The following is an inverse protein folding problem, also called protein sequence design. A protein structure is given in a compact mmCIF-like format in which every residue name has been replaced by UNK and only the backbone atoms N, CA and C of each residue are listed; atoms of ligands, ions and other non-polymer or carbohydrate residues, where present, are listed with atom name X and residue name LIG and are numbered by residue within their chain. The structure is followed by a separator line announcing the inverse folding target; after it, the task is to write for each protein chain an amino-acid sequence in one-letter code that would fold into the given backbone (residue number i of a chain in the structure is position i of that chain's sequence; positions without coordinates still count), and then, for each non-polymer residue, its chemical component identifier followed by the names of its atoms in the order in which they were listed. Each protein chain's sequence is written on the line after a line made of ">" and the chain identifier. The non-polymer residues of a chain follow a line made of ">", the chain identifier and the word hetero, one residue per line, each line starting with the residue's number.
data_IF_122585754056
#
_entry.id   IF_122585754056
#
_cell.length_a   1.000
_cell.length_b   1.000
_cell.length_c   1.000
_cell.angle_alpha   90.00
_cell.angle_beta   90.00
_cell.angle_gamma   90.00
#
_symmetry.space_group_name_H-M   'P 1'
#
loop_
_entity.id
_entity.type
_entity.pdbx_description
1 polymer ?
#
# COMPACT_ATOMS: atom_id res chain seq x y z
N UNK A 1 17.96 -13.68 3.46
CA UNK A 1 17.72 -12.17 4.24
C UNK A 1 17.50 -13.03 5.49
N UNK A 2 17.45 -12.25 6.76
CA UNK A 2 17.12 -12.22 7.62
C UNK A 2 15.52 -12.19 7.72
N UNK A 3 14.45 -12.87 8.77
CA UNK A 3 12.88 -12.38 8.56
C UNK A 3 12.95 -12.78 10.21
N UNK A 4 12.22 -12.13 10.78
CA UNK A 4 11.89 -12.41 12.22
C UNK A 4 9.85 -12.15 12.10
N UNK A 5 9.24 -12.94 12.98
CA UNK A 5 8.13 -13.02 12.89
C UNK A 5 7.83 -12.86 13.87
N UNK A 6 6.54 -11.54 13.84
CA UNK A 6 5.82 -10.91 15.72
C UNK A 6 4.47 -10.70 15.41
N UNK A 7 3.73 -10.31 16.40
CA UNK A 7 3.13 -9.25 16.37
C UNK A 7 3.31 -8.21 16.81
N UNK A 8 2.49 -7.15 16.05
CA UNK A 8 1.99 -5.46 16.62
C UNK A 8 0.31 -5.45 16.92
N UNK A 9 0.19 -5.29 18.34
CA UNK A 9 -0.75 -5.68 19.10
C UNK A 9 -1.49 -7.10 18.43
N UNK A 10 -2.85 -6.94 17.83
CA UNK A 10 -3.31 -8.33 17.23
C UNK A 10 -3.24 -8.77 15.82
N UNK A 11 -1.83 -8.28 14.93
CA UNK A 11 -1.61 -7.98 13.69
C UNK A 11 -0.33 -8.76 13.40
N UNK A 12 -0.22 -10.02 12.74
CA UNK A 12 0.93 -10.48 12.29
C UNK A 12 1.42 -9.86 11.58
N UNK A 13 2.60 -9.90 12.08
CA UNK A 13 4.09 -9.21 11.36
C UNK A 13 5.04 -9.94 10.75
N UNK A 14 5.60 -9.76 9.86
CA UNK A 14 7.35 -9.88 9.50
C UNK A 14 8.29 -8.61 9.52
N UNK A 15 9.35 -9.18 9.81
CA UNK A 15 10.60 -7.89 9.99
C UNK A 15 11.58 -8.54 8.72
N UNK A 16 11.75 -7.81 8.08
CA UNK A 16 12.57 -8.54 6.85
C UNK A 16 13.95 -7.64 6.40
N UNK A 17 14.99 -7.78 6.45
CA UNK A 17 16.29 -7.57 6.42
C UNK A 17 17.05 -7.19 7.68
N UNK A 18 18.42 -6.63 7.78
CA UNK A 18 19.14 -6.31 8.92
C UNK A 18 18.83 -5.12 9.26
N UNK A 19 19.02 -4.63 10.60
CA UNK A 19 18.37 -3.40 11.40
C UNK A 19 19.01 -2.17 10.47
N UNK A 20 18.21 -1.69 10.07
CA UNK A 20 18.04 0.06 9.14
C UNK A 20 16.91 1.22 10.21
N UNK A 21 17.50 2.40 10.07
CA UNK A 21 16.62 3.40 10.66
C UNK A 21 15.68 4.11 9.29
N UNK A 22 15.49 2.98 8.16
CA UNK A 22 14.83 3.22 7.03
C UNK A 22 13.58 1.82 6.69
N UNK A 23 12.13 2.27 6.72
CA UNK A 23 11.39 0.72 6.18
C UNK A 23 10.20 1.04 5.38
N UNK A 24 10.11 0.50 4.87
CA UNK A 24 8.85 0.10 3.89
C UNK A 24 7.84 -0.63 4.88
N UNK A 25 6.72 0.03 5.00
CA UNK A 25 5.24 -1.08 5.58
C UNK A 25 4.83 -1.46 4.27
N UNK A 26 4.80 -2.67 4.27
CA UNK A 26 4.28 -3.06 3.00
C UNK A 26 2.36 -4.15 3.43
N UNK A 27 1.37 -3.42 2.56
CA UNK A 27 0.27 -3.69 3.23
C UNK A 27 -0.50 -4.02 1.71
N UNK A 28 -1.03 -5.66 2.09
CA UNK A 28 -1.61 -6.56 1.22
C UNK A 28 -2.48 -5.88 0.71
N UNK A 29 -3.14 -6.49 -0.50
CA UNK A 29 -4.35 -6.05 -0.91
C UNK A 29 -5.64 -7.62 -0.39
N UNK A 30 -6.64 -7.70 -1.38
CA UNK A 30 -7.63 -8.45 -0.52
C UNK A 30 -7.00 -10.18 -1.01
N UNK A 31 -7.59 -10.92 0.02
CA UNK A 31 -6.74 -12.44 0.13
C UNK A 31 -5.47 -12.51 -0.01
N UNK A 32 -4.47 -11.46 0.06
CA UNK A 32 -2.94 -11.54 0.11
C UNK A 32 -2.43 -11.62 1.70
N UNK A 33 -0.96 -12.24 1.79
CA UNK A 33 -0.44 -12.52 3.14
C UNK A 33 0.71 -11.48 3.27
N UNK A 34 1.38 -11.64 4.54
CA UNK A 34 2.68 -10.40 4.62
C UNK A 34 3.72 -10.87 3.81
N UNK A 35 3.56 -12.61 3.49
CA UNK A 35 4.45 -13.26 3.40
C UNK A 35 5.17 -12.40 1.48
N UNK A 36 4.33 -11.66 0.77
CA UNK A 36 4.81 -11.32 -0.08
C UNK A 36 5.49 -9.88 -0.22
N UNK A 37 5.59 -10.11 1.13
CA UNK A 37 6.76 -8.68 1.09
C UNK A 37 8.17 -9.18 1.13
N UNK A 38 8.34 -10.05 1.19
CA UNK A 38 9.86 -11.27 0.86
C UNK A 38 10.35 -10.96 -0.67
N UNK A 39 9.41 -10.93 -1.41
CA UNK A 39 9.38 -10.77 -2.99
C UNK A 39 10.09 -9.16 -2.92
N UNK A 40 8.99 -8.55 -2.66
CA UNK A 40 9.10 -6.92 -2.63
C UNK A 40 10.54 -6.50 -1.44
N UNK A 41 11.03 -7.18 -0.43
CA UNK A 41 12.23 -7.41 0.40
C UNK A 41 13.53 -7.63 -0.46
N UNK A 42 13.42 -8.33 -1.23
CA UNK A 42 14.44 -8.60 -2.12
C UNK A 42 15.40 -7.06 -2.96
N UNK A 43 14.47 -6.24 -3.08
CA UNK A 43 14.57 -5.09 -3.67
C UNK A 43 14.45 -3.91 -2.97
N UNK A 44 13.96 -3.83 -1.64
CA UNK A 44 13.91 -2.96 -0.80
C UNK A 44 15.58 -2.69 0.06
N UNK A 45 15.58 -4.15 0.49
CA UNK A 45 16.37 -4.52 1.32
C UNK A 45 18.24 -3.93 0.89
N UNK A 46 18.34 -4.35 -0.40
CA UNK A 46 19.57 -3.85 -0.70
C UNK A 46 19.85 -2.47 -0.91
N UNK A 47 18.62 -2.00 -1.02
CA UNK A 47 18.96 -0.20 -0.86
C UNK A 47 19.04 0.49 0.32
N UNK A 48 19.12 -0.53 1.47
CA UNK A 48 19.05 0.07 2.97
C UNK A 48 17.99 0.10 3.62
N UNK A 49 16.42 -0.67 3.22
CA UNK A 49 15.66 -0.42 4.01
C UNK A 49 15.23 -2.01 4.97
N UNK A 50 14.64 -1.80 5.92
CA UNK A 50 14.13 -2.89 6.30
C UNK A 50 12.14 -2.94 5.61
N UNK A 51 12.01 -4.13 5.67
CA UNK A 51 10.83 -4.12 5.04
C UNK A 51 9.50 -4.71 6.23
N UNK A 52 8.56 -4.30 6.26
CA UNK A 52 7.56 -4.38 7.49
C UNK A 52 6.32 -5.15 6.86
N UNK A 53 6.27 -6.77 6.80
CA UNK A 53 5.26 -6.92 6.03
C UNK A 53 4.09 -7.01 7.42
N UNK A 54 2.95 -7.18 7.01
CA UNK A 54 1.91 -7.08 7.64
C UNK A 54 0.36 -7.99 7.37
N UNK A 55 -0.34 -8.66 7.82
CA UNK A 55 -1.73 -9.38 7.89
C UNK A 55 -2.45 -8.28 8.29
N UNK A 56 -3.04 -7.31 7.32
CA UNK A 56 -4.12 -6.63 7.87
C UNK A 56 -5.31 -7.37 6.85
N UNK A 57 -6.52 -7.08 7.65
CA UNK A 57 -8.35 -8.12 7.21
C UNK A 57 -8.45 -6.87 6.83
N UNK A 58 -8.48 -6.66 5.54
CA UNK A 58 -9.01 -5.64 4.46
C UNK A 58 -10.36 -5.86 3.74
N UNK A 59 -10.56 -6.94 4.01
CA UNK A 59 -11.87 -7.61 4.29
C UNK A 59 -12.92 -7.19 5.32
N UNK A 60 -12.43 -6.59 6.30
CA UNK A 60 -12.96 -6.44 7.45
C UNK A 60 -13.88 -4.80 6.98
N UNK A 61 -14.43 -4.37 7.66
CA UNK A 61 -15.57 -2.92 7.78
C UNK A 61 -14.33 -2.10 8.41
N UNK A 62 -14.28 -0.64 7.89
CA UNK A 62 -12.97 0.18 7.67
C UNK A 62 -12.59 0.55 9.58
N UNK A 63 -13.80 0.91 10.42
CA UNK A 63 -13.77 0.84 11.70
C UNK A 63 -13.13 -0.11 12.73
N UNK A 64 -12.95 -1.31 11.91
CA UNK A 64 -12.35 -2.40 12.85
C UNK A 64 -10.64 -2.45 12.03
N UNK A 65 -10.72 -2.00 11.33
CA UNK A 65 -8.79 -1.97 10.38
C UNK A 65 -8.49 -1.32 11.03
N UNK A 66 -9.56 0.24 10.72
CA UNK A 66 -7.60 1.35 10.96
C UNK A 66 -7.45 1.24 12.24
N UNK A 67 -7.85 1.06 13.48
CA UNK A 67 -7.05 1.05 14.53
C UNK A 67 -6.10 -0.41 14.39
N UNK A 68 -5.98 -0.94 14.10
CA UNK A 68 -4.82 -2.10 13.72
C UNK A 68 -3.88 -1.42 13.23
N UNK A 69 -4.33 -0.87 12.02
CA UNK A 69 -3.43 -0.42 11.27
C UNK A 69 -2.84 1.18 11.88
N UNK A 70 -3.39 1.98 13.20
CA UNK A 70 -3.05 2.71 14.04
C UNK A 70 -2.03 2.46 14.43
N UNK A 71 -2.16 0.84 15.63
CA UNK A 71 -1.13 0.38 16.54
C UNK A 71 0.10 0.31 15.55
N UNK A 72 -0.25 -0.42 14.07
CA UNK A 72 1.22 -0.60 13.25
C UNK A 72 2.07 0.88 13.14
N UNK A 73 1.21 2.18 12.79
CA UNK A 73 1.87 3.55 12.58
C UNK A 73 2.90 3.59 13.87
N UNK A 74 2.15 3.59 14.87
CA UNK A 74 2.82 4.11 16.62
C UNK A 74 4.26 3.11 16.62
N UNK A 75 3.80 1.88 16.33
CA UNK A 75 4.76 0.95 16.43
C UNK A 75 5.70 1.61 15.08
N UNK A 76 5.95 1.93 14.19
CA UNK A 76 6.65 2.30 13.03
C UNK A 76 7.32 3.60 13.40
N UNK A 77 6.93 4.34 14.03
CA UNK A 77 7.45 5.58 13.85
C UNK A 77 8.59 5.71 15.73
N UNK A 78 7.69 4.65 16.16
CA UNK A 78 8.41 4.31 17.32
C UNK A 78 10.10 3.56 16.92
N UNK A 79 10.18 3.23 16.32
CA UNK A 79 11.04 1.94 15.89
C UNK A 79 12.22 2.50 14.89
N UNK A 80 11.47 3.28 13.68
CA UNK A 80 12.17 3.82 12.35
C UNK A 80 12.34 5.70 12.49
N UNK A 81 13.00 6.18 11.76
CA UNK A 81 13.52 7.34 11.34
C UNK A 81 12.93 7.99 10.37
N UNK A 82 12.75 6.80 9.20
CA UNK A 82 12.39 7.14 7.70
C UNK A 82 11.09 6.28 7.68
N UNK A 83 10.06 6.64 7.40
CA UNK A 83 8.70 5.02 7.17
C UNK A 83 8.53 5.63 5.56
N UNK A 84 8.40 4.46 4.58
CA UNK A 84 7.57 4.73 4.04
C UNK A 84 6.57 2.89 3.37
N UNK A 85 5.85 3.50 2.28
CA UNK A 85 4.51 2.82 2.10
C UNK A 85 4.85 1.99 0.76
N UNK A 86 4.61 0.59 1.15
CA UNK A 86 3.82 0.15 -0.40
C UNK A 86 2.83 -0.61 -0.25
N UNK A 87 1.84 -0.41 -1.12
CA UNK A 87 0.40 -0.69 -0.70
C UNK A 87 -0.07 -1.64 -2.39
N UNK A 88 -0.90 -2.83 -2.14
CA UNK A 88 -2.19 -3.22 -3.11
C UNK A 88 -3.19 -2.84 -2.93
N UNK A 89 -3.55 -2.31 -4.10
CA UNK A 89 -5.09 -2.67 -4.25
C UNK A 89 -6.10 -1.68 -3.06
N UNK A 90 -6.91 -2.50 -1.86
CA UNK A 90 -7.69 -1.94 -0.91
C UNK A 90 -6.85 -1.56 -0.07
N UNK A 91 -5.63 -1.87 0.32
CA UNK A 91 -4.57 -1.83 1.13
C UNK A 91 -4.03 -0.53 0.93
N UNK A 92 -4.30 -0.33 -0.06
CA UNK A 92 -3.71 1.43 -0.78
C UNK A 92 -4.54 2.31 0.16
N UNK A 93 -6.06 2.21 -0.25
CA UNK A 93 -6.99 2.76 0.47
C UNK A 93 -6.42 3.07 2.05
N UNK A 94 -6.87 2.16 2.86
CA UNK A 94 -6.39 2.09 4.02
C UNK A 94 -4.99 2.51 4.58
N UNK A 95 -4.37 2.38 3.88
CA UNK A 95 -2.81 3.06 4.27
C UNK A 95 -2.79 4.68 4.04
N UNK A 96 -3.37 5.27 2.78
CA UNK A 96 -3.48 6.58 2.42
C UNK A 96 -4.42 7.14 3.53
N UNK A 97 -5.40 6.57 4.47
CA UNK A 97 -6.50 7.20 5.50
C UNK A 97 -5.69 6.91 6.78
N UNK A 98 -4.69 5.95 6.73
CA UNK A 98 -4.21 5.76 8.71
C UNK A 98 -2.88 6.75 8.09
N UNK A 99 -2.29 7.42 7.28
CA UNK A 99 -0.94 7.79 6.84
C UNK A 99 -1.31 9.25 6.78
N UNK A 100 -2.41 9.75 6.59
CA UNK A 100 -2.54 11.19 5.92
C UNK A 100 -1.79 12.02 6.38
N UNK A 101 -1.90 12.04 7.75
CA UNK A 101 -1.29 13.20 8.26
C UNK A 101 0.33 12.72 9.14
N UNK A 102 0.71 11.95 8.47
CA UNK A 102 1.79 11.47 8.72
C UNK A 102 3.16 11.74 7.96
N UNK A 103 4.56 11.72 8.81
CA UNK A 103 5.49 11.90 7.50
C UNK A 103 5.58 10.47 6.72
N UNK A 104 5.31 10.38 5.52
CA UNK A 104 5.55 9.45 4.74
C UNK A 104 6.50 9.90 3.97
N UNK A 105 7.87 9.23 3.65
CA UNK A 105 8.77 9.81 2.28
C UNK A 105 8.68 9.30 1.00
N UNK A 106 7.99 8.44 0.72
CA UNK A 106 7.45 8.05 -0.24
C UNK A 106 6.02 6.60 -0.07
N UNK A 107 5.61 7.03 -1.13
CA UNK A 107 4.14 5.82 -1.45
C UNK A 107 4.33 5.59 -2.60
N UNK A 108 4.25 3.75 -2.79
CA UNK A 108 4.28 3.04 -3.96
C UNK A 108 2.94 2.17 -4.19
N UNK A 109 2.47 2.63 -4.85
CA UNK A 109 1.36 1.60 -5.33
C UNK A 109 0.65 1.25 -5.78
N UNK A 110 0.18 -0.35 -5.98
CA UNK A 110 -0.22 -1.23 -6.86
C UNK A 110 -1.45 -1.52 -7.46
N UNK A 111 -1.74 -0.91 -8.56
CA UNK A 111 -3.85 -1.16 -8.68
C UNK A 111 -4.05 -0.87 -7.69
N UNK A 112 -4.05 0.39 -7.49
CA UNK A 112 -4.29 0.91 -6.05
C UNK A 112 -5.66 1.55 -5.81
N UNK A 113 -6.53 1.42 -5.08
CA UNK A 113 -8.02 1.73 -4.91
C UNK A 113 -7.75 3.12 -4.02
N UNK A 114 -7.99 4.23 -5.02
CA UNK A 114 -7.75 5.78 -4.21
C UNK A 114 -8.56 6.55 -3.68
N UNK A 115 -9.70 6.60 -4.65
CA UNK A 115 -11.17 6.90 -3.95
C UNK A 115 -12.18 5.59 -3.64
N UNK A 116 -12.42 5.40 -2.65
CA UNK A 116 -13.17 3.97 -2.22
C UNK A 116 -14.70 4.22 -2.44
N UNK A 117 -15.10 5.63 -2.44
CA UNK A 117 -16.16 6.46 -2.25
C UNK A 117 -16.50 5.89 -3.19
N UNK A 118 -15.70 5.99 -4.50
CA UNK A 118 -16.46 6.46 -5.88
C UNK A 118 -16.49 5.02 -6.72
N UNK A 119 -15.31 3.70 -5.47
CA UNK A 119 -15.40 2.89 -5.93
C UNK A 119 -16.67 1.85 -5.76
N UNK A 120 -17.15 2.17 -4.15
CA UNK A 120 -18.26 1.30 -3.87
C UNK A 120 -19.78 1.87 -4.54
N UNK A 121 -19.39 3.21 -5.30
CA UNK A 121 -20.52 3.94 -6.18
C UNK A 121 -20.85 3.22 -7.90
N UNK A 122 -19.41 2.62 -7.95
CA UNK A 122 -19.56 1.46 -9.19
C UNK A 122 -19.82 -0.32 -8.59
N UNK A 123 -19.51 -0.70 -7.93
CA UNK A 123 -20.21 -1.95 -7.95
C UNK A 123 -21.51 -1.96 -7.80
N UNK A 124 -21.80 -3.14 -8.26
CA UNK A 124 -23.47 -4.02 -8.45
C UNK A 124 -24.38 -3.84 -6.71
N UNK A 125 -23.39 -4.09 -5.92
CA UNK A 125 -23.96 -3.95 -4.82
C UNK A 125 -23.27 -2.88 -3.24
N UNK A 126 -24.15 -1.97 -2.81
CA UNK A 126 -23.04 -1.75 -1.89
C UNK A 126 -23.96 -1.74 -0.71
N UNK A 127 -22.92 -1.81 0.28
CA UNK A 127 -22.99 -1.77 1.81
C UNK A 127 -23.30 -0.48 2.16
N UNK A 128 -24.68 -0.38 2.96
CA UNK A 128 -24.71 1.10 3.12
C UNK A 128 -24.31 1.71 4.44
N UNK A 129 -23.65 1.24 5.20
CA UNK A 129 -22.58 1.47 6.89
C UNK A 129 -21.51 1.54 6.29
N UNK A 130 -20.75 0.76 5.45
CA UNK A 130 -19.87 1.25 4.71
C UNK A 130 -19.46 2.59 3.86
N UNK A 131 -20.52 2.20 3.18
CA UNK A 131 -20.35 3.91 2.19
C UNK A 131 -21.09 5.07 2.96
N UNK A 132 -21.83 4.79 4.09
CA UNK A 132 -21.87 5.86 4.41
C UNK A 132 -20.19 6.48 5.59
N UNK A 133 -20.00 5.35 6.14
CA UNK A 133 -18.55 5.74 7.06
C UNK A 133 -17.67 6.30 5.77
N UNK A 134 -17.38 5.80 4.21
CA UNK A 134 -16.33 6.02 3.74
C UNK A 134 -16.39 7.62 3.34
N UNK A 135 -18.02 8.23 3.02
CA UNK A 135 -18.25 9.45 2.99
C UNK A 135 -18.03 10.63 3.88
N UNK A 136 -17.99 9.80 5.57
CA UNK A 136 -17.77 10.99 6.56
C UNK A 136 -15.95 10.82 6.15
N UNK A 137 -15.73 9.74 6.43
CA UNK A 137 -14.07 9.77 6.43
C UNK A 137 -13.22 9.65 5.08
N UNK A 138 -13.04 11.08 4.27
CA UNK A 138 -12.41 11.03 3.22
C UNK A 138 -10.93 11.52 3.34
N UNK A 139 -10.23 10.91 2.63
CA UNK A 139 -8.26 11.15 2.33
C UNK A 139 -8.58 12.48 2.16
N UNK A 140 -8.09 13.61 2.96
CA UNK A 140 -8.08 15.24 2.68
C UNK A 140 -6.75 15.49 2.91
N UNK A 141 -5.13 15.00 3.21
CA UNK A 141 -4.16 15.55 3.48
C UNK A 141 -3.15 14.91 3.04
N UNK A 142 -3.29 13.87 2.10
CA UNK A 142 -1.70 13.22 1.72
C UNK A 142 -1.07 13.94 0.86
N UNK A 143 0.31 14.30 1.32
CA UNK A 143 1.49 15.13 0.87
C UNK A 143 2.57 14.51 0.32
N UNK A 144 2.62 12.59 0.76
CA UNK A 144 3.42 12.59 0.25
C UNK A 144 3.74 12.03 -1.30
N UNK A 145 5.33 11.98 -1.81
CA UNK A 145 5.53 11.37 -3.37
C UNK A 145 4.83 10.31 -3.23
N UNK A 146 4.09 9.96 -4.51
CA UNK A 146 3.31 8.95 -4.68
C UNK A 146 3.98 8.20 -5.86
N UNK A 147 3.72 7.19 -5.96
CA UNK A 147 3.96 6.36 -7.49
C UNK A 147 3.21 5.17 -7.41
N UNK A 148 2.76 5.18 -8.80
CA UNK A 148 1.80 4.20 -8.85
C UNK A 148 1.93 3.77 -10.07
N UNK A 149 1.56 2.23 -9.82
CA UNK A 149 1.93 0.91 -10.76
C UNK A 149 0.03 0.50 -11.61
N UNK A 150 -0.14 0.70 -12.26
CA UNK A 150 -1.33 0.39 -12.87
C UNK A 150 -1.39 -0.68 -14.15
N UNK A 151 -2.31 -1.37 -13.98
CA UNK A 151 -2.19 -2.30 -15.64
C UNK A 151 -3.10 -1.66 -16.72
N UNK A 152 -3.10 -1.82 -17.56
CA UNK A 152 -3.87 -0.94 -19.14
C UNK A 152 -4.68 -1.32 -18.85
N UNK A 153 -5.74 -2.60 -18.26
CA UNK A 153 -6.75 -3.18 -18.42
C UNK A 153 -7.10 -3.48 -17.36
N UNK A 154 -7.59 -2.44 -16.07
CA UNK A 154 -8.27 -3.10 -14.65
C UNK A 154 -9.32 -3.43 -14.75
N UNK A 155 -9.97 -4.47 -14.37
CA UNK A 155 -11.61 -5.21 -14.61
C UNK A 155 -11.56 -4.75 -13.50
N UNK A 156 -10.64 -4.29 -12.15
CA UNK A 156 -11.84 -5.29 -10.55
C UNK A 156 -11.84 -2.95 -10.61
N UNK A 157 -10.40 -2.25 -10.85
CA UNK A 157 -10.53 -0.55 -10.46
C UNK A 157 -9.84 0.08 -11.60
N UNK A 158 -11.92 0.17 -11.85
CA UNK A 158 -12.03 1.50 -13.27
C UNK A 158 -10.70 2.51 -12.85
N UNK A 159 -10.36 3.15 -14.21
CA UNK A 159 -9.57 4.33 -14.33
C UNK A 159 -10.28 5.69 -13.58
N UNK A 160 -10.91 5.95 -14.01
CA UNK A 160 -11.75 6.81 -12.95
C UNK A 160 -11.85 6.77 -11.33
N UNK A 161 -11.41 5.88 -10.87
CA UNK A 161 -11.48 5.95 -9.00
C UNK A 161 -10.42 6.83 -8.68
N UNK A 162 -9.26 6.66 -9.14
CA UNK A 162 -8.19 7.41 -9.27
C UNK A 162 -7.80 8.85 -9.65
N UNK A 163 -8.89 9.30 -10.39
CA UNK A 163 -8.33 10.30 -11.44
C UNK A 163 -8.17 11.72 -10.70
N UNK A 164 -9.41 11.53 -9.35
CA UNK A 164 -9.43 13.13 -9.10
C UNK A 164 -8.10 13.08 -7.79
N UNK A 165 -7.56 11.76 -7.12
CA UNK A 165 -6.79 11.64 -6.24
C UNK A 165 -5.32 12.07 -7.24
N UNK A 166 -5.19 11.60 -8.25
CA UNK A 166 -3.99 11.44 -8.99
C UNK A 166 -3.85 13.05 -9.13
N UNK A 167 -4.81 14.07 -9.43
CA UNK A 167 -4.74 15.41 -10.42
C UNK A 167 -4.56 16.33 -8.89
N UNK A 168 -4.41 15.79 -8.10
CA UNK A 168 -4.68 16.80 -6.73
C UNK A 168 -3.15 16.35 -6.01
N UNK A 169 -2.91 15.95 -5.82
CA UNK A 169 -1.44 15.05 -5.13
C UNK A 169 -0.18 14.72 -5.98
N UNK A 170 0.88 14.80 -5.57
CA UNK A 170 2.37 14.50 -6.37
C UNK A 170 2.42 13.30 -6.44
N UNK A 171 1.66 12.47 -8.01
CA UNK A 171 1.53 11.48 -8.61
C UNK A 171 2.79 10.92 -9.74
N UNK A 172 3.31 10.28 -9.46
CA UNK A 172 3.77 9.60 -10.85
C UNK A 172 3.02 8.61 -11.38
N UNK A 173 2.70 8.54 -12.17
CA UNK A 173 1.64 7.49 -12.43
C UNK A 173 3.00 6.35 -13.69
N UNK A 174 2.90 4.90 -13.45
CA UNK A 174 3.30 3.88 -14.56
C UNK A 174 2.12 2.95 -15.23
N UNK A 175 2.34 2.76 -16.18
CA UNK A 175 1.05 1.90 -16.99
C UNK A 175 2.13 0.27 -17.45
N UNK A 176 1.06 -0.33 -16.94
CA UNK A 176 2.37 -2.08 -17.38
C UNK A 176 1.17 -2.13 -18.78
N UNK A 177 1.83 -1.89 -20.46
CA UNK A 177 0.77 -2.67 -21.28
C UNK A 177 0.58 -4.19 -21.03
N UNK A 178 -0.43 -4.89 -21.35
CA UNK A 178 -1.03 -5.98 -21.37
C UNK A 178 -0.97 -6.39 -19.68
N UNK A 179 -0.77 -5.71 -18.80
CA UNK A 179 -0.60 -6.05 -16.80
C UNK A 179 -2.51 -6.05 -16.76
N UNK A 180 -2.66 -6.93 -15.63
CA UNK A 180 -3.57 -7.28 -15.29
C UNK A 180 -3.81 -6.63 -13.38
N UNK A 181 -4.68 -6.93 -12.60
CA UNK A 181 -4.86 -5.81 -11.58
C UNK A 181 -3.92 -6.66 -10.52
N UNK A 182 -4.11 -8.38 -10.64
CA UNK A 182 -2.68 -9.07 -9.80
C UNK A 182 -1.61 -9.17 -9.97
N UNK A 183 -1.50 -8.56 -10.95
CA UNK A 183 0.44 -8.75 -11.46
C UNK A 183 1.07 -10.10 -11.09
N UNK A 184 0.62 -11.14 -11.74
CA UNK A 184 0.79 -12.62 -11.22
C UNK A 184 1.47 -13.32 -12.41
N UNK A 185 1.75 -13.11 -14.03
CA UNK A 185 2.32 -13.87 -14.36
C UNK A 185 4.01 -13.41 -13.95
N UNK A 186 4.76 -14.02 -15.11
CA UNK A 186 6.60 -13.88 -15.08
C UNK A 186 6.67 -13.00 -15.24
N UNK A 187 6.00 -12.28 -16.27
CA UNK A 187 6.27 -10.82 -17.06
C UNK A 187 5.79 -9.64 -16.02
N UNK A 188 4.48 -10.15 -15.65
CA UNK A 188 4.21 -8.70 -14.93
C UNK A 188 4.85 -8.97 -13.43
N UNK A 189 4.85 -9.86 -13.01
CA UNK A 189 6.28 -9.94 -12.05
C UNK A 189 7.71 -8.95 -12.27
N UNK A 190 8.23 -9.79 -13.34
CA UNK A 190 9.04 -8.86 -14.35
C UNK A 190 9.28 -7.77 -14.14
N UNK A 191 8.34 -7.04 -14.46
CA UNK A 191 7.93 -5.49 -14.70
C UNK A 191 7.93 -5.15 -13.12
N UNK A 192 6.91 -5.60 -12.54
CA UNK A 192 6.69 -5.08 -10.61
C UNK A 192 8.07 -4.68 -10.32
N UNK A 193 8.61 -6.18 -10.37
CA UNK A 193 10.33 -5.73 -9.92
C UNK A 193 11.15 -4.79 -10.20
N UNK A 194 11.14 -4.41 -11.27
CA UNK A 194 12.00 -3.77 -12.05
C UNK A 194 11.24 -2.06 -11.79
N UNK A 195 10.11 -1.56 -12.03
CA UNK A 195 9.63 -0.57 -11.72
C UNK A 195 9.72 -0.16 -9.73
N UNK A 196 9.32 -1.08 -9.03
CA UNK A 196 10.05 -1.28 -7.74
C UNK A 196 11.63 -0.90 -7.30
N UNK A 197 12.54 -1.28 -8.72
CA UNK A 197 13.77 -1.44 -8.48
C UNK A 197 14.21 0.04 -9.27
N UNK A 198 13.51 0.81 -9.80
CA UNK A 198 13.50 2.13 -10.79
C UNK A 198 12.88 3.34 -9.47
N UNK A 199 11.97 3.15 -8.80
CA UNK A 199 10.97 4.00 -7.89
C UNK A 199 11.66 4.39 -6.81
N UNK A 200 12.42 3.53 -5.78
CA UNK A 200 12.82 3.35 -4.52
C UNK A 200 14.02 4.48 -4.65
N UNK A 201 13.82 5.58 -3.72
CA UNK A 201 14.63 6.11 -3.74
C UNK A 201 15.82 5.62 -2.96
N UNK A 202 16.98 5.30 -3.18
CA UNK A 202 18.06 4.96 -3.11
C UNK A 202 18.91 6.74 -2.53
N UNK A 203 18.67 7.03 -0.84
CA UNK A 203 19.94 8.14 -0.52
C UNK A 203 20.87 7.17 -0.37
N UNK A 204 22.12 7.97 -1.05
CA UNK A 204 23.58 8.14 -1.41
C UNK A 204 23.64 8.49 -0.10
#
# INVERSE_FOLDING_TARGET
>A
MKVVELNIGSTPALIIGEKSEKVFLFVNGLHRHKEEALAFAEVAVPKGYQVLGIDLPVERKPWEVLPLLNDICDYLYDNWQSVSVRANSIGSWFTLLAFQSKKVEQALLVSPILDMKRFIELMPQREDDYYEWVVNNPITSWVAPTYILRPEVDLIVSEEVGHDFISQHQCQVTIMPDGEHWFHTPEQLAFLKAWEEKTIISNE
#
